data_IF_639953433205
#
_entry.id   IF_639953433205
#
_cell.length_a   1.000
_cell.length_b   1.000
_cell.length_c   1.000
_cell.angle_alpha   90.00
_cell.angle_beta   90.00
_cell.angle_gamma   90.00
#
_symmetry.space_group_name_H-M   'P 1'
#
loop_
_entity.id
_entity.type
_entity.pdbx_description
1 polymer ?
#
# COMPACT_ATOMS: atom_id res chain seq x y z
N UNK A 1 2.00 18.21 51.79
CA UNK A 1 2.95 19.02 52.02
C UNK A 1 3.59 19.26 50.33
N UNK A 2 3.83 20.35 50.06
CA UNK A 2 4.36 20.66 49.09
C UNK A 2 5.78 20.93 48.60
N UNK A 3 6.33 19.69 48.05
CA UNK A 3 7.75 19.63 47.54
C UNK A 3 8.02 20.90 46.94
N UNK A 4 8.84 21.89 47.76
CA UNK A 4 9.65 23.67 46.95
C UNK A 4 10.33 22.47 45.74
N UNK A 5 9.64 22.94 44.35
CA UNK A 5 11.03 22.64 43.70
C UNK A 5 12.17 23.57 43.79
N UNK A 6 13.10 22.87 43.36
CA UNK A 6 14.25 23.89 43.68
C UNK A 6 14.64 24.38 42.06
N UNK A 7 14.78 25.78 42.68
CA UNK A 7 15.14 26.82 41.45
C UNK A 7 16.51 26.99 41.16
N UNK A 8 16.54 27.08 39.91
CA UNK A 8 17.77 27.32 39.35
C UNK A 8 19.02 27.73 40.25
N UNK A 9 20.60 27.51 40.41
CA UNK A 9 21.41 28.55 41.03
C UNK A 9 21.40 30.11 40.56
N UNK A 10 21.67 29.87 39.00
CA UNK A 10 21.41 30.96 38.14
C UNK A 10 20.59 31.91 38.91
N UNK A 11 19.19 31.24 38.42
CA UNK A 11 17.55 32.00 39.14
C UNK A 11 18.18 32.75 40.50
N UNK A 12 18.93 32.44 41.40
CA UNK A 12 18.99 32.49 43.00
C UNK A 12 20.08 33.55 42.82
N UNK A 13 21.19 33.12 42.07
CA UNK A 13 22.22 34.84 41.84
C UNK A 13 21.55 36.04 41.26
N UNK A 14 20.76 35.48 40.12
CA UNK A 14 20.12 37.14 39.71
C UNK A 14 19.27 37.70 40.43
N UNK A 15 18.61 36.57 41.29
CA UNK A 15 17.54 37.28 42.70
C UNK A 15 18.66 38.06 43.90
N UNK A 16 19.52 37.70 43.80
CA UNK A 16 20.95 37.92 44.74
C UNK A 16 21.04 39.72 44.25
N UNK A 17 21.28 39.28 42.80
CA UNK A 17 21.85 40.90 42.27
C UNK A 17 21.14 41.82 42.13
N UNK A 18 19.88 41.39 42.22
CA UNK A 18 18.38 42.23 41.80
C UNK A 18 18.23 42.43 43.45
N UNK A 19 18.13 42.27 43.73
CA UNK A 19 18.16 42.44 46.11
C UNK A 19 19.72 43.21 46.33
N UNK A 20 20.36 43.33 46.12
CA UNK A 20 21.80 44.34 46.09
C UNK A 20 21.81 45.75 44.94
N UNK A 21 21.38 45.35 44.00
CA UNK A 21 21.13 46.59 43.02
C UNK A 21 19.51 47.67 43.79
N UNK A 22 18.78 47.13 44.50
CA UNK A 22 18.24 47.97 45.01
C UNK A 22 18.55 48.10 46.60
N UNK A 23 19.88 48.07 46.98
CA UNK A 23 20.36 48.39 48.14
C UNK A 23 19.51 47.67 49.29
N UNK A 24 19.06 46.39 49.07
CA UNK A 24 17.76 45.92 49.94
C UNK A 24 19.56 44.76 50.35
N UNK A 25 19.26 44.47 51.88
CA UNK A 25 20.30 43.56 52.75
C UNK A 25 19.93 42.24 52.08
N UNK A 26 20.88 41.52 51.69
CA UNK A 26 20.19 39.94 50.78
C UNK A 26 20.87 39.50 51.97
N UNK A 27 19.64 38.73 52.32
CA UNK A 27 19.45 37.59 53.21
C UNK A 27 18.93 36.48 52.53
N UNK A 28 19.10 34.92 53.35
CA UNK A 28 18.29 33.61 52.74
C UNK A 28 17.28 34.16 52.47
N UNK A 29 15.67 34.69 53.88
CA UNK A 29 14.90 35.00 53.52
C UNK A 29 14.46 35.91 52.70
N UNK A 30 15.08 37.03 52.51
CA UNK A 30 14.52 38.14 51.35
C UNK A 30 14.77 37.16 50.06
N UNK A 31 15.67 36.71 49.43
CA UNK A 31 15.91 35.78 48.36
C UNK A 31 14.43 34.84 47.88
N UNK A 32 14.58 33.92 49.29
CA UNK A 32 13.29 32.93 48.96
C UNK A 32 11.82 33.54 48.88
N UNK A 33 11.80 34.53 49.55
CA UNK A 33 10.38 35.90 49.66
C UNK A 33 10.41 36.30 47.95
N UNK A 34 11.39 36.93 47.38
CA UNK A 34 11.55 37.18 45.72
C UNK A 34 11.27 35.95 45.05
N UNK A 35 11.82 34.88 45.13
CA UNK A 35 11.58 33.36 44.74
C UNK A 35 10.13 32.38 44.59
N UNK A 36 9.63 33.29 45.54
CA UNK A 36 8.20 32.67 45.94
C UNK A 36 8.45 31.63 46.82
N UNK A 37 9.42 31.15 47.21
CA UNK A 37 10.02 29.63 47.62
C UNK A 37 11.31 29.00 48.07
N UNK A 38 11.38 27.81 47.77
CA UNK A 38 12.84 27.28 47.28
C UNK A 38 13.83 26.50 48.46
N UNK A 39 14.31 25.75 48.08
CA UNK A 39 15.88 25.21 49.18
C UNK A 39 16.38 26.46 49.50
N UNK A 40 15.93 26.96 51.05
CA UNK A 40 16.60 27.34 51.59
C UNK A 40 18.61 27.49 52.62
N UNK A 41 18.50 26.25 52.68
CA UNK A 41 19.80 25.86 52.75
C UNK A 41 20.61 25.95 51.10
N UNK A 42 20.39 25.93 50.23
CA UNK A 42 20.79 25.92 48.55
C UNK A 42 20.88 27.65 48.56
N UNK A 43 19.99 28.13 49.06
CA UNK A 43 20.34 30.23 49.09
C UNK A 43 21.21 29.97 49.83
N UNK A 44 21.08 29.49 51.41
CA UNK A 44 22.40 29.93 52.35
C UNK A 44 23.58 29.98 51.63
N UNK A 45 23.62 28.53 51.30
CA UNK A 45 25.06 27.93 50.71
C UNK A 45 25.61 28.78 49.25
N UNK A 46 24.41 29.41 48.42
CA UNK A 46 25.25 30.31 47.47
C UNK A 46 25.22 31.84 48.24
N UNK A 47 24.62 32.47 49.35
CA UNK A 47 25.14 34.07 49.09
C UNK A 47 26.30 33.81 50.11
N UNK A 48 26.58 32.86 51.00
CA UNK A 48 28.01 32.16 51.62
C UNK A 48 29.25 32.17 50.83
N UNK A 49 28.69 31.47 49.36
CA UNK A 49 29.91 31.63 48.30
C UNK A 49 30.22 33.21 47.86
N UNK A 50 29.18 33.75 47.86
CA UNK A 50 29.07 35.06 47.09
C UNK A 50 29.33 36.03 48.03
N UNK A 51 29.70 35.89 49.42
CA UNK A 51 29.85 36.60 50.44
C UNK A 51 30.33 35.78 51.31
N UNK A 52 31.46 35.84 51.49
CA UNK A 52 32.44 34.97 52.51
C UNK A 52 31.99 35.32 54.00
N UNK A 53 31.28 36.58 54.25
CA UNK A 53 31.57 37.20 55.70
C UNK A 53 30.95 37.74 56.03
N UNK A 54 29.43 37.70 55.57
CA UNK A 54 28.14 37.95 56.34
C UNK A 54 27.54 37.43 57.32
N UNK A 55 28.30 36.00 57.69
CA UNK A 55 27.69 35.67 59.30
C UNK A 55 27.98 36.29 60.72
N UNK A 56 29.23 37.12 60.64
CA UNK A 56 30.24 37.99 61.67
C UNK A 56 29.51 38.63 62.48
N UNK A 57 28.64 39.76 61.73
CA UNK A 57 28.28 40.56 62.26
C UNK A 57 26.56 40.44 63.06
N UNK A 58 25.77 39.22 63.44
CA UNK A 58 24.80 39.11 64.41
C UNK A 58 24.89 39.09 65.44
N UNK A 59 26.31 38.89 66.22
CA UNK A 59 26.33 38.81 67.57
C UNK A 59 26.87 39.78 68.45
N UNK A 60 26.64 41.18 68.20
CA UNK A 60 26.67 41.95 69.00
C UNK A 60 25.33 42.29 69.53
N UNK A 61 25.30 42.40 70.45
CA UNK A 61 23.52 42.83 71.26
C UNK A 61 24.74 43.95 71.99
N UNK A 62 24.49 44.89 72.49
CA UNK A 62 24.27 45.97 72.61
C UNK A 62 24.47 45.33 74.38
N UNK A 63 25.51 45.72 74.77
CA UNK A 63 25.64 45.60 76.35
C UNK A 63 25.30 46.57 77.13
N UNK A 64 24.42 46.37 77.74
CA UNK A 64 23.78 47.76 78.80
C UNK A 64 24.93 48.12 79.96
N UNK A 65 25.36 48.99 79.35
CA UNK A 65 26.12 49.70 80.61
C UNK A 65 25.12 50.73 80.73
N UNK A 66 24.84 50.56 82.05
CA UNK A 66 24.47 51.48 83.11
C UNK A 66 25.07 51.26 84.57
N UNK A 67 26.26 51.30 84.74
CA UNK A 67 27.00 51.10 85.69
C UNK A 67 26.59 52.21 86.70
N UNK A 68 25.35 52.20 87.53
CA UNK A 68 25.03 52.97 89.09
C UNK A 68 26.23 52.52 90.09
N UNK A 69 27.19 53.57 90.37
CA UNK A 69 27.92 53.47 91.39
C UNK A 69 27.31 54.58 92.85
N UNK A 70 26.95 53.10 93.65
CA UNK A 70 26.48 54.03 94.90
C UNK A 70 27.41 54.10 95.64
N UNK A 71 28.05 55.20 96.22
CA UNK A 71 28.85 55.70 97.78
C UNK A 71 29.81 56.46 97.74
N UNK A 72 29.70 57.84 98.14
CA UNK A 72 29.81 58.37 99.51
C UNK A 72 29.64 59.53 99.79
N UNK A 73 28.28 59.62 100.82
CA UNK A 73 28.45 60.67 101.82
C UNK A 73 29.56 61.87 101.82
N UNK A 74 28.41 62.72 101.89
CA UNK A 74 28.50 64.25 101.87
C UNK A 74 28.42 64.11 103.08
N UNK A 75 29.22 65.23 104.42
CA UNK A 75 29.44 65.46 105.30
C UNK A 75 28.06 66.04 105.89
N UNK A 76 27.56 65.22 107.16
CA UNK A 76 26.43 66.14 107.80
C UNK A 76 26.61 67.34 108.54
N UNK A 77 26.45 67.99 108.27
CA UNK A 77 26.01 69.27 108.54
C UNK A 77 24.78 69.48 109.06
N UNK A 78 24.84 70.37 110.65
CA UNK A 78 23.36 70.41 111.50
C UNK A 78 21.86 70.85 110.64
N UNK A 79 21.06 70.12 110.49
CA UNK A 79 19.85 70.46 110.17
C UNK A 79 18.89 70.93 111.63
N UNK A 80 19.55 72.15 111.10
CA UNK A 80 18.01 73.29 112.04
C UNK A 80 16.78 72.75 112.19
N UNK A 81 16.60 72.36 113.43
CA UNK A 81 14.94 72.31 113.72
C UNK A 81 13.83 72.94 113.20
N UNK A 82 13.74 72.95 111.54
CA UNK A 82 12.25 73.76 110.97
C UNK A 82 11.26 72.76 111.26
N UNK A 83 10.37 73.08 111.83
CA UNK A 83 9.30 72.47 111.82
C UNK A 83 8.15 73.34 110.29
N UNK A 84 7.89 72.30 110.20
CA UNK A 84 7.66 72.93 108.47
C UNK A 84 6.08 73.26 108.76
N UNK A 85 5.77 74.37 108.37
CA UNK A 85 4.45 75.47 108.42
C UNK A 85 3.17 74.79 108.15
N UNK A 86 2.28 74.47 108.81
CA UNK A 86 1.11 73.29 108.94
C UNK A 86 0.25 73.44 107.41
N UNK A 87 0.17 74.55 107.42
CA UNK A 87 -0.29 75.29 105.65
C UNK A 87 0.66 74.56 104.19
N UNK A 88 1.72 74.19 104.28
CA UNK A 88 2.87 73.69 103.31
C UNK A 88 2.28 72.25 103.28
N UNK A 89 2.70 71.66 104.82
CA UNK A 89 2.47 70.05 104.84
C UNK A 89 1.01 70.20 103.92
N UNK A 90 0.13 70.28 104.32
CA UNK A 90 -1.51 70.22 103.70
C UNK A 90 -1.56 70.44 102.25
N UNK A 91 -0.96 71.44 101.97
CA UNK A 91 -0.72 71.42 100.36
C UNK A 91 0.28 70.45 99.58
N UNK A 92 1.11 70.18 100.32
CA UNK A 92 2.09 68.85 99.75
C UNK A 92 0.91 67.65 100.03
N UNK A 93 0.09 67.30 101.23
CA UNK A 93 -0.43 66.02 100.57
C UNK A 93 -1.43 66.01 99.77
N UNK A 94 -2.50 67.78 99.65
CA UNK A 94 -3.14 67.66 98.59
C UNK A 94 -2.49 67.14 97.07
N UNK A 95 -1.04 68.10 96.72
CA UNK A 95 -0.47 67.76 95.30
C UNK A 95 0.17 66.45 95.82
N UNK A 96 0.27 65.56 96.53
CA UNK A 96 1.05 64.22 96.43
C UNK A 96 -0.95 63.28 96.07
N UNK A 97 -1.83 63.77 97.04
CA UNK A 97 -3.04 63.01 96.54
C UNK A 97 -3.37 63.32 95.35
N UNK A 98 -3.35 64.44 94.53
CA UNK A 98 -3.85 65.13 93.42
C UNK A 98 -2.62 64.23 92.10
N UNK A 99 -1.64 64.32 92.42
CA UNK A 99 -0.75 63.83 92.04
C UNK A 99 -1.07 62.19 91.54
N UNK A 100 -1.33 61.44 93.03
CA UNK A 100 -1.62 59.77 93.03
C UNK A 100 -2.61 60.00 92.01
N UNK A 101 -3.81 60.24 92.12
CA UNK A 101 -4.93 60.75 91.12
C UNK A 101 -4.60 60.47 89.84
N UNK A 102 -3.82 61.60 89.53
CA UNK A 102 -3.29 62.19 87.90
C UNK A 102 -2.94 60.71 87.71
N UNK A 103 -1.54 60.23 88.32
CA UNK A 103 -0.89 58.73 87.90
C UNK A 103 -1.66 57.99 87.81
N UNK A 104 -2.86 57.51 88.72
CA UNK A 104 -4.01 56.41 88.47
C UNK A 104 -5.24 56.90 86.92
N UNK A 105 -5.19 58.23 86.79
CA UNK A 105 -5.74 57.95 85.40
C UNK A 105 -4.94 57.95 84.06
N UNK A 106 -3.61 58.43 84.41
CA UNK A 106 -2.90 58.15 83.11
C UNK A 106 -2.33 56.69 82.96
N UNK A 107 -2.35 55.63 84.15
CA UNK A 107 -2.65 54.61 83.90
C UNK A 107 -4.04 53.77 83.48
N UNK A 108 -4.91 53.81 84.01
CA UNK A 108 -6.03 53.77 83.93
C UNK A 108 -6.43 53.62 82.41
N UNK A 109 -6.15 55.32 81.59
CA UNK A 109 -6.36 55.21 80.30
C UNK A 109 -5.27 54.41 79.35
N UNK A 110 -3.98 54.71 79.84
CA UNK A 110 -2.91 53.70 79.32
C UNK A 110 -3.48 52.58 78.80
N UNK A 111 -4.09 51.53 80.09
CA UNK A 111 -4.18 50.36 79.79
C UNK A 111 -6.07 50.37 79.00
N UNK A 112 -6.41 50.89 79.02
CA UNK A 112 -7.46 51.04 78.19
C UNK A 112 -7.41 51.30 76.48
N UNK A 113 -6.50 52.38 76.08
CA UNK A 113 -5.94 52.79 74.73
C UNK A 113 -5.21 50.85 74.50
N UNK A 114 -4.59 50.81 75.44
CA UNK A 114 -3.57 49.48 75.28
C UNK A 114 -4.94 47.65 74.79
N UNK A 115 -5.51 47.92 75.64
CA UNK A 115 -6.58 46.52 75.46
C UNK A 115 -7.56 47.12 74.30
N UNK A 116 -7.87 48.78 73.75
CA UNK A 116 -8.42 49.00 72.46
C UNK A 116 -7.69 48.49 70.96
N UNK A 117 -6.52 48.52 71.36
CA UNK A 117 -5.51 48.72 70.01
C UNK A 117 -5.10 47.04 70.14
N UNK A 118 -5.11 46.09 71.19
CA UNK A 118 -4.82 44.82 70.88
C UNK A 118 -6.66 44.17 70.53
N UNK A 119 -7.40 44.76 71.00
CA UNK A 119 -8.90 44.40 70.65
C UNK A 119 -8.95 44.36 68.84
N UNK A 120 -8.54 45.64 68.52
CA UNK A 120 -8.65 46.25 67.34
C UNK A 120 -7.56 45.28 66.35
N UNK A 121 -6.32 45.14 66.99
CA UNK A 121 -5.31 44.39 65.95
C UNK A 121 -6.38 42.57 65.95
N UNK A 122 -6.88 42.24 67.25
CA UNK A 122 -7.33 40.62 67.00
C UNK A 122 -8.07 40.67 66.22
N UNK A 123 -9.30 41.50 66.16
CA UNK A 123 -10.65 41.60 64.88
C UNK A 123 -9.96 41.64 64.17
N UNK A 124 -9.28 42.36 63.20
CA UNK A 124 -8.22 42.13 62.31
C UNK A 124 -7.77 41.06 61.78
N UNK A 125 -6.93 40.51 63.00
CA UNK A 125 -6.66 39.16 62.73
C UNK A 125 -7.24 37.91 62.24
N UNK A 126 -8.79 38.48 63.22
CA UNK A 126 -10.09 37.29 62.85
C UNK A 126 -10.35 37.23 61.55
N UNK A 127 -10.88 38.38 60.99
CA UNK A 127 -11.49 38.61 59.70
C UNK A 127 -10.11 38.42 58.58
N UNK A 128 -8.81 38.73 58.57
CA UNK A 128 -7.72 37.96 58.01
C UNK A 128 -7.68 36.80 57.99
N UNK A 129 -8.00 36.05 58.82
CA UNK A 129 -7.99 34.37 59.03
C UNK A 129 -9.29 34.19 57.96
N UNK A 130 -10.53 34.46 58.54
CA UNK A 130 -11.90 34.11 58.00
C UNK A 130 -11.43 34.21 56.37
N UNK A 131 -11.02 35.18 55.88
CA UNK A 131 -10.77 35.47 54.37
C UNK A 131 -9.93 34.06 53.87
N UNK A 132 -8.94 34.21 54.74
CA UNK A 132 -7.61 33.38 54.46
C UNK A 132 -8.43 31.47 54.07
N UNK A 133 -9.28 31.52 55.09
CA UNK A 133 -9.80 29.65 55.35
C UNK A 133 -11.02 29.76 53.63
N UNK A 134 -11.53 30.89 53.57
CA UNK A 134 -12.30 30.93 52.20
C UNK A 134 -11.43 30.79 51.23
N UNK A 135 -10.64 31.79 50.87
CA UNK A 135 -9.38 31.50 50.02
C UNK A 135 -9.18 30.52 49.46
N UNK A 136 -8.16 29.66 50.88
CA UNK A 136 -7.94 28.04 50.82
C UNK A 136 -9.08 27.01 50.39
N UNK A 137 -10.50 27.24 50.64
CA UNK A 137 -11.70 26.54 50.54
C UNK A 137 -11.98 26.59 48.88
N UNK A 138 -12.08 27.95 48.42
CA UNK A 138 -11.74 27.87 46.87
C UNK A 138 -10.35 27.76 45.81
N UNK A 139 -9.69 27.91 46.80
CA UNK A 139 -8.19 26.67 45.73
C UNK A 139 -8.21 25.83 45.92
N UNK A 140 -8.45 24.89 47.24
CA UNK A 140 -8.86 23.44 47.29
C UNK A 140 -10.23 22.66 46.65
N UNK A 141 -11.13 23.72 45.81
CA UNK A 141 -12.14 23.20 45.31
C UNK A 141 -11.50 23.29 43.67
N UNK A 142 -10.88 24.56 43.27
CA UNK A 142 -10.16 24.66 41.89
C UNK A 142 -9.48 23.31 41.73
N UNK A 143 -8.80 23.46 42.66
CA UNK A 143 -7.69 21.71 42.40
C UNK A 143 -8.02 20.95 42.39
N UNK A 144 -9.02 20.30 43.34
CA UNK A 144 -10.22 19.26 42.80
C UNK A 144 -10.49 19.10 41.12
N UNK A 145 -10.94 20.15 40.70
CA UNK A 145 -11.36 20.35 39.42
C UNK A 145 -10.14 20.37 37.96
N UNK A 146 -9.40 20.81 38.84
CA UNK A 146 -7.95 20.96 37.95
C UNK A 146 -8.05 19.65 37.39
N UNK A 147 -7.36 18.53 38.94
CA UNK A 147 -7.30 16.86 38.92
C UNK A 147 -8.17 15.66 38.14
N UNK A 148 -9.79 16.45 38.49
CA UNK A 148 -10.70 15.85 37.34
C UNK A 148 -10.41 16.30 36.22
N UNK A 149 -9.98 17.45 35.53
CA UNK A 149 -9.72 17.95 34.18
C UNK A 149 -8.61 16.64 33.54
N UNK A 150 -7.22 17.44 34.33
CA UNK A 150 -6.18 15.91 34.22
C UNK A 150 -6.54 14.71 33.80
N UNK A 151 -7.16 13.96 34.84
CA UNK A 151 -7.77 13.07 34.72
C UNK A 151 -8.42 12.16 33.74
N UNK A 152 -9.48 13.09 33.30
CA UNK A 152 -10.18 13.16 31.97
C UNK A 152 -9.39 13.39 30.35
N UNK A 153 -8.64 14.04 30.80
CA UNK A 153 -7.49 14.25 29.50
C UNK A 153 -6.92 13.52 29.46
N UNK A 154 -6.80 12.68 30.26
CA UNK A 154 -5.32 11.44 30.49
C UNK A 154 -6.04 10.15 29.56
N UNK A 155 -7.28 10.22 30.56
CA UNK A 155 -8.09 9.32 29.74
C UNK A 155 -8.35 9.32 28.23
N UNK A 156 -8.84 10.32 27.65
CA UNK A 156 -9.51 10.66 26.00
C UNK A 156 -7.38 10.48 25.49
N UNK A 157 -6.81 10.68 25.97
CA UNK A 157 -5.04 10.53 25.38
C UNK A 157 -4.85 8.78 25.26
N UNK A 158 -5.19 8.16 26.30
CA UNK A 158 -5.00 6.85 26.07
C UNK A 158 -5.98 5.81 25.38
N UNK A 159 -6.95 6.61 25.40
CA UNK A 159 -8.12 6.25 23.84
C UNK A 159 -8.00 6.72 22.74
N UNK A 160 -7.26 8.01 22.59
CA UNK A 160 -6.72 8.09 20.88
C UNK A 160 -5.41 7.30 20.59
N UNK A 161 -4.24 7.15 21.64
CA UNK A 161 -3.40 6.51 21.28
C UNK A 161 -3.46 5.02 21.05
N UNK A 162 -4.82 4.40 21.57
CA UNK A 162 -5.00 2.83 20.79
C UNK A 162 -6.08 3.19 19.48
N UNK A 163 -6.95 3.91 19.35
CA UNK A 163 -7.35 4.50 18.25
C UNK A 163 -6.17 4.80 17.01
N UNK A 164 -5.17 5.47 17.27
CA UNK A 164 -3.95 5.64 16.60
C UNK A 164 -3.39 4.23 16.01
N UNK A 165 -2.95 3.05 17.34
CA UNK A 165 -2.30 1.98 16.57
C UNK A 165 -3.80 1.35 15.99
N UNK A 166 -4.44 0.73 16.36
CA UNK A 166 -5.46 -0.11 15.42
C UNK A 166 -5.41 0.68 14.30
N UNK A 167 -5.46 2.32 14.00
CA UNK A 167 -5.44 2.78 12.62
C UNK A 167 -4.32 2.78 11.84
N UNK A 168 -2.80 2.37 12.56
CA UNK A 168 -1.59 2.33 11.78
C UNK A 168 -1.68 0.70 11.14
N UNK A 169 -2.54 -0.34 12.14
CA UNK A 169 -2.50 -1.26 11.99
C UNK A 169 -3.46 -2.20 10.54
N UNK A 170 -4.30 -1.06 10.61
CA UNK A 170 -5.52 -1.29 9.68
C UNK A 170 -4.94 -1.27 8.01
N UNK A 171 -4.36 0.34 8.26
CA UNK A 171 -3.40 0.94 7.19
C UNK A 171 -2.12 -0.11 6.34
N UNK A 172 -1.58 -0.62 7.60
CA UNK A 172 -0.42 -1.53 7.20
C UNK A 172 -1.07 -2.50 6.57
N UNK A 173 -2.05 -3.47 6.64
CA UNK A 173 -2.87 -4.37 6.07
C UNK A 173 -3.82 -4.18 5.28
N UNK A 174 -3.95 -3.48 4.56
CA UNK A 174 -4.69 -2.41 3.44
C UNK A 174 -3.51 -2.13 2.34
N UNK A 175 -2.52 -1.84 2.90
CA UNK A 175 -0.82 -1.68 2.06
C UNK A 175 -0.49 -3.20 1.60
N UNK A 176 -0.47 -3.85 3.08
CA UNK A 176 -0.40 -5.27 2.40
C UNK A 176 -1.36 -6.05 1.60
N UNK A 177 -2.11 -5.93 1.58
CA UNK A 177 -3.74 -5.91 0.82
C UNK A 177 -3.45 -5.83 -1.06
N UNK A 178 -3.07 -4.12 -0.62
CA UNK A 178 -2.77 -3.33 -2.19
C UNK A 178 -1.66 -4.07 -3.07
N UNK A 179 -0.34 -4.67 -2.26
CA UNK A 179 0.89 -4.87 -3.06
C UNK A 179 0.39 -6.57 -3.51
N UNK A 180 -0.73 -6.96 -2.87
CA UNK A 180 -0.75 -8.62 -3.36
C UNK A 180 -1.57 -8.65 -4.46
N UNK A 181 -3.26 -7.23 -4.47
CA UNK A 181 -3.55 -7.25 -5.14
C UNK A 181 -2.89 -6.68 -6.86
N UNK A 182 -1.90 -5.62 -6.45
CA UNK A 182 -0.74 -5.23 -7.53
C UNK A 182 -0.31 -6.62 -8.62
N UNK A 183 0.57 -7.84 -7.11
CA UNK A 183 1.17 -8.71 -8.25
C UNK A 183 0.19 -9.66 -8.75
N UNK A 184 -1.53 -9.61 -8.59
CA UNK A 184 -2.17 -10.82 -9.24
C UNK A 184 -2.20 -10.00 -10.56
N UNK A 185 -2.52 -8.67 -10.20
CA UNK A 185 -2.70 -7.92 -11.47
C UNK A 185 -1.97 -7.90 -12.47
N UNK A 186 -0.62 -8.28 -12.21
CA UNK A 186 0.32 -7.98 -12.89
C UNK A 186 1.03 -9.07 -13.79
N UNK A 187 0.70 -10.22 -13.05
CA UNK A 187 0.18 -11.82 -13.70
C UNK A 187 -0.49 -11.94 -14.36
N UNK A 188 -1.84 -11.08 -14.30
CA UNK A 188 -2.67 -11.79 -15.03
C UNK A 188 -2.69 -10.82 -16.62
N UNK A 189 -1.69 -9.92 -16.48
CA UNK A 189 -1.61 -9.05 -17.50
C UNK A 189 -0.19 -9.65 -18.51
N UNK A 190 0.51 -10.32 -17.38
CA UNK A 190 1.85 -11.12 -17.97
C UNK A 190 0.86 -12.23 -18.82
N UNK A 191 -0.15 -13.14 -18.76
CA UNK A 191 -0.73 -14.08 -18.62
C UNK A 191 -1.37 -13.41 -20.05
N UNK A 192 -2.45 -12.32 -20.06
CA UNK A 192 -2.99 -11.94 -21.10
C UNK A 192 -2.10 -11.91 -22.30
N UNK A 193 -0.93 -10.98 -22.14
CA UNK A 193 -0.35 -10.70 -23.41
C UNK A 193 0.24 -12.30 -24.34
N UNK A 194 0.53 -13.59 -23.37
CA UNK A 194 1.14 -14.63 -23.43
C UNK A 194 0.15 -15.08 -24.33
N UNK A 195 -1.08 -14.64 -23.87
CA UNK A 195 -2.27 -15.96 -24.56
C UNK A 195 -2.41 -14.88 -26.24
N UNK A 196 -2.17 -13.06 -25.98
CA UNK A 196 -2.68 -12.94 -27.45
C UNK A 196 -1.68 -13.15 -28.38
N UNK A 197 -0.41 -13.60 -27.43
CA UNK A 197 1.48 -13.98 -28.87
C UNK A 197 0.79 -15.23 -29.23
N UNK A 198 0.40 -16.26 -28.05
CA UNK A 198 -0.24 -17.83 -28.96
C UNK A 198 -1.19 -17.68 -29.84
N UNK A 199 -1.85 -16.69 -28.83
CA UNK A 199 -3.38 -17.01 -30.78
C UNK A 199 -2.82 -15.93 -31.99
N UNK A 200 -2.24 -15.22 -31.88
CA UNK A 200 -1.73 -14.63 -32.90
C UNK A 200 -0.69 -15.74 -33.76
N UNK A 201 -0.54 -16.45 -32.83
CA UNK A 201 0.84 -16.99 -33.88
C UNK A 201 -0.36 -18.37 -34.45
N UNK A 202 -1.09 -19.08 -33.67
CA UNK A 202 -1.89 -19.79 -33.82
C UNK A 202 -3.06 -19.73 -35.04
N UNK A 203 -3.29 -18.27 -35.10
CA UNK A 203 -3.98 -17.60 -36.08
C UNK A 203 -3.41 -17.88 -37.79
N UNK A 204 -2.24 -17.21 -37.22
CA UNK A 204 -0.80 -16.93 -38.74
C UNK A 204 -0.71 -18.41 -39.05
N UNK A 205 -0.62 -19.87 -38.04
CA UNK A 205 -0.54 -20.69 -38.36
C UNK A 205 -1.84 -21.83 -39.31
N UNK A 206 -2.58 -21.64 -38.28
CA UNK A 206 -3.96 -21.99 -39.39
C UNK A 206 -4.51 -20.94 -40.90
N UNK A 207 -3.89 -20.05 -40.80
CA UNK A 207 -3.78 -19.20 -41.75
C UNK A 207 -2.68 -19.63 -43.20
N UNK A 208 -1.99 -19.90 -42.60
CA UNK A 208 -0.89 -20.52 -43.52
C UNK A 208 -1.19 -21.92 -43.95
N UNK A 209 -1.41 -22.97 -43.25
CA UNK A 209 -1.59 -24.38 -43.57
C UNK A 209 -3.04 -24.73 -44.28
N UNK A 210 -4.31 -23.34 -44.37
CA UNK A 210 -5.35 -23.57 -45.01
C UNK A 210 -4.72 -23.00 -46.22
N UNK A 211 -4.40 -22.13 -46.53
CA UNK A 211 -3.54 -22.03 -47.83
C UNK A 211 -2.74 -22.64 -48.45
N UNK A 212 -2.05 -23.82 -47.99
CA UNK A 212 -1.35 -25.09 -48.09
C UNK A 212 -2.53 -25.93 -48.82
N UNK A 213 -3.51 -26.03 -47.93
CA UNK A 213 -4.71 -27.06 -48.06
C UNK A 213 -5.48 -26.50 -49.09
N UNK A 214 -5.77 -25.48 -49.47
CA UNK A 214 -6.40 -24.78 -50.50
C UNK A 214 -5.90 -25.10 -52.37
N UNK A 215 -4.40 -24.73 -51.90
CA UNK A 215 -2.83 -25.37 -53.07
C UNK A 215 -3.39 -26.69 -53.89
N UNK A 216 -3.01 -27.72 -52.32
CA UNK A 216 -3.15 -29.37 -52.88
C UNK A 216 -4.54 -29.56 -52.64
N UNK A 217 -5.89 -28.62 -52.96
CA UNK A 217 -7.24 -29.15 -53.34
C UNK A 217 -7.20 -28.75 -54.90
N UNK A 218 -6.82 -27.65 -55.63
CA UNK A 218 -6.41 -26.52 -56.33
C UNK A 218 -6.08 -27.74 -57.32
N UNK A 219 -4.42 -27.97 -57.04
CA UNK A 219 -3.76 -29.27 -57.33
C UNK A 219 -4.27 -30.76 -57.64
N UNK A 220 -5.55 -31.07 -56.49
CA UNK A 220 -5.75 -32.47 -57.19
C UNK A 220 -6.86 -32.36 -57.96
N UNK A 221 -7.56 -30.98 -58.26
CA UNK A 221 -8.85 -30.87 -59.51
C UNK A 221 -8.24 -30.80 -60.61
N UNK A 222 -7.05 -30.01 -60.70
CA UNK A 222 -6.70 -30.57 -61.89
C UNK A 222 -6.00 -31.51 -62.39
N UNK A 223 -5.53 -32.33 -61.64
CA UNK A 223 -5.09 -33.78 -61.52
C UNK A 223 -6.46 -35.18 -62.04
N UNK A 224 -7.40 -34.36 -61.31
CA UNK A 224 -8.81 -35.19 -61.76
C UNK A 224 -9.76 -34.87 -62.89
N UNK A 225 -9.24 -33.52 -63.41
CA UNK A 225 -9.58 -33.09 -64.81
C UNK A 225 -8.68 -34.08 -65.87
N UNK A 226 -7.45 -33.67 -65.27
CA UNK A 226 -6.35 -33.73 -66.79
C UNK A 226 -6.08 -35.93 -66.90
N UNK A 227 -7.28 -36.53 -65.65
CA UNK A 227 -7.33 -37.79 -65.49
C UNK A 227 -8.45 -38.16 -66.24
N UNK A 228 -9.40 -37.69 -66.31
CA UNK A 228 -10.89 -37.36 -67.07
C UNK A 228 -10.27 -37.13 -68.31
N UNK A 229 -10.14 -36.29 -69.01
CA UNK A 229 -9.73 -36.04 -69.95
C UNK A 229 -8.77 -37.20 -70.63
N UNK A 230 -7.50 -37.45 -70.10
CA UNK A 230 -7.17 -38.83 -70.62
C UNK A 230 -8.15 -40.19 -70.74
N UNK A 231 -8.64 -40.66 -69.51
CA UNK A 231 -9.38 -41.38 -69.65
C UNK A 231 -10.59 -41.58 -71.23
N UNK A 232 -11.22 -40.10 -71.27
CA UNK A 232 -11.91 -39.95 -72.36
C UNK A 232 -10.98 -40.06 -73.60
N UNK A 233 -10.14 -39.33 -74.06
CA UNK A 233 -9.25 -39.95 -75.37
C UNK A 233 -8.77 -41.07 -75.24
N UNK A 234 -7.99 -42.36 -73.95
CA UNK A 234 -8.51 -43.25 -74.56
C UNK A 234 -9.71 -44.30 -74.78
N UNK A 235 -10.55 -43.60 -73.99
CA UNK A 235 -12.20 -44.59 -74.85
C UNK A 235 -12.07 -44.65 -76.33
N UNK A 236 -11.89 -43.03 -76.60
CA UNK A 236 -12.06 -42.62 -77.83
C UNK A 236 -11.14 -43.22 -78.76
N UNK A 237 -9.69 -43.74 -78.65
CA UNK A 237 -9.02 -44.10 -79.04
C UNK A 237 -8.94 -46.09 -79.24
N UNK A 238 -9.80 -46.68 -78.06
CA UNK A 238 -10.17 -47.51 -77.83
C UNK A 238 -11.31 -47.81 -79.02
N UNK A 239 -12.54 -47.05 -79.20
CA UNK A 239 -12.97 -47.37 -80.43
C UNK A 239 -12.55 -47.25 -81.84
N UNK A 240 -11.88 -46.26 -81.91
CA UNK A 240 -10.91 -46.07 -83.27
C UNK A 240 -10.31 -47.26 -83.06
N UNK A 241 -9.60 -48.26 -82.39
CA UNK A 241 -9.26 -49.67 -82.37
C UNK A 241 -10.21 -50.66 -82.77
N UNK A 242 -11.15 -50.75 -82.11
CA UNK A 242 -12.32 -51.34 -82.00
C UNK A 242 -12.46 -51.58 -83.96
N UNK A 243 -12.82 -50.27 -84.06
CA UNK A 243 -13.44 -50.32 -85.71
C UNK A 243 -12.43 -50.09 -86.53
N UNK A 244 -11.05 -50.00 -86.23
CA UNK A 244 -9.88 -50.77 -87.68
C UNK A 244 -9.75 -52.37 -87.29
N UNK A 245 -9.53 -52.66 -86.16
CA UNK A 245 -9.52 -54.54 -85.71
C UNK A 245 -10.79 -54.87 -86.69
N UNK A 246 -11.78 -54.41 -86.47
CA UNK A 246 -13.38 -54.95 -87.28
C UNK A 246 -12.91 -55.07 -88.77
N UNK A 247 -12.72 -53.59 -89.49
CA UNK A 247 -11.81 -53.53 -90.45
C UNK A 247 -11.41 -54.54 -91.53
N UNK A 248 -10.05 -54.79 -90.52
CA UNK A 248 -8.98 -55.28 -90.86
C UNK A 248 -9.61 -56.70 -90.57
N UNK A 249 -9.99 -57.19 -90.06
CA UNK A 249 -10.98 -58.63 -89.88
C UNK A 249 -11.77 -58.98 -90.52
N UNK A 250 -12.48 -58.04 -91.13
CA UNK A 250 -13.53 -57.82 -92.35
C UNK A 250 -12.55 -58.15 -93.69
N UNK A 251 -11.25 -57.10 -94.17
CA UNK A 251 -10.31 -57.08 -94.89
C UNK A 251 -9.83 -58.66 -95.08
N UNK A 252 -9.48 -59.07 -93.88
CA UNK A 252 -9.06 -60.61 -94.16
C UNK A 252 -9.92 -61.77 -94.11
N UNK A 253 -11.31 -61.47 -94.01
CA UNK A 253 -12.33 -62.42 -94.63
C UNK A 253 -12.24 -62.44 -96.48
N UNK A 254 -12.78 -60.74 -96.43
CA UNK A 254 -12.17 -60.94 -97.98
C UNK A 254 -11.19 -61.16 -98.84
N UNK A 255 -9.85 -61.22 -98.29
CA UNK A 255 -8.98 -61.46 -99.01
C UNK A 255 -9.26 -63.14 -99.01
N UNK A 256 -9.42 -63.72 -98.23
CA UNK A 256 -9.99 -65.45 -97.62
C UNK A 256 -10.75 -65.72 -98.90
N UNK A 257 -11.93 -65.17 -98.79
CA UNK A 257 -13.03 -64.98 -100.06
C UNK A 257 -12.12 -64.75 -101.06
N UNK A 258 -11.46 -63.79 -101.58
CA UNK A 258 -11.00 -63.65 -102.80
C UNK A 258 -10.25 -64.78 -103.39
N UNK A 259 -9.11 -65.28 -102.57
CA UNK A 259 -8.42 -66.43 -102.27
C UNK A 259 -9.20 -67.49 -102.54
N UNK A 260 -9.60 -67.66 -101.99
CA UNK A 260 -11.23 -68.99 -102.35
C UNK A 260 -11.27 -69.08 -103.77
N UNK A 261 -11.96 -67.94 -104.16
CA UNK A 261 -12.87 -67.28 -105.24
C UNK A 261 -11.66 -67.99 -106.32
N UNK A 262 -10.48 -67.58 -106.39
CA UNK A 262 -9.78 -67.55 -107.14
C UNK A 262 -8.85 -69.29 -107.33
N UNK A 263 -9.10 -69.56 -106.13
CA UNK A 263 -8.93 -71.23 -106.04
C UNK A 263 -10.17 -71.97 -106.81
N UNK A 264 -11.06 -71.45 -106.61
CA UNK A 264 -12.35 -72.27 -107.33
C UNK A 264 -11.90 -71.68 -108.65
N UNK A 265 -11.95 -70.62 -109.21
CA UNK A 265 -11.46 -70.19 -110.71
C UNK A 265 -10.54 -71.05 -111.46
N UNK A 266 -9.55 -71.12 -110.36
CA UNK A 266 -8.43 -72.03 -110.78
C UNK A 266 -8.60 -73.39 -111.16
N UNK A 267 -9.99 -73.94 -109.77
CA UNK A 267 -10.22 -75.07 -110.59
C UNK A 267 -11.27 -75.38 -111.34
N UNK A 268 -12.42 -75.07 -111.80
CA UNK A 268 -12.71 -74.70 -112.92
C UNK A 268 -12.09 -74.45 -114.19
N UNK A 269 -11.05 -74.12 -114.19
CA UNK A 269 -10.16 -73.38 -115.40
C UNK A 269 -9.26 -75.16 -115.24
N UNK A 270 -8.95 -75.98 -114.36
CA UNK A 270 -8.37 -77.04 -114.63
C UNK A 270 -9.56 -78.21 -115.55
N UNK A 271 -8.97 -77.98 -116.63
CA UNK A 271 -9.43 -79.45 -117.69
C UNK A 271 -8.90 -80.49 -116.99
N UNK A 272 -9.51 -81.53 -116.24
CA UNK A 272 -9.19 -83.19 -115.87
C UNK A 272 -8.11 -83.63 -116.84
N UNK A 273 -7.33 -83.18 -116.44
CA UNK A 273 -5.10 -83.78 -117.28
C UNK A 273 -4.96 -84.96 -116.68
N UNK A 274 -5.59 -86.25 -116.51
CA UNK A 274 -5.19 -87.15 -116.59
C UNK A 274 -3.92 -87.78 -117.17
N UNK A 275 -3.35 -88.55 -116.49
CA UNK A 275 -1.20 -87.95 -116.46
C UNK A 275 -1.10 -88.58 -117.82
N UNK A 276 -0.17 -88.05 -118.69
CA UNK A 276 1.01 -88.20 -119.63
C UNK A 276 2.32 -87.86 -118.72
N UNK A 277 3.12 -88.98 -118.91
CA UNK A 277 4.45 -89.20 -118.88
C UNK A 277 5.52 -88.64 -118.97
N UNK A 278 6.07 -88.14 -117.88
CA UNK A 278 7.68 -88.16 -118.30
C UNK A 278 8.59 -87.11 -118.85
N UNK A 279 8.92 -86.08 -118.25
CA UNK A 279 10.12 -85.84 -118.44
C UNK A 279 11.62 -85.63 -117.12
N UNK A 280 12.02 -85.66 -116.47
CA UNK A 280 12.65 -85.49 -115.34
C UNK A 280 13.35 -84.12 -115.31
N UNK A 281 12.94 -83.31 -114.57
CA UNK A 281 14.28 -82.08 -114.42
C UNK A 281 15.06 -81.89 -112.83
N UNK A 282 15.78 -81.77 -112.78
CA UNK A 282 16.96 -80.83 -111.59
C UNK A 282 16.50 -81.06 -110.45
N UNK A 283 17.34 -81.20 -109.36
CA UNK A 283 17.46 -80.98 -107.48
C UNK A 283 17.38 -79.49 -107.81
N UNK A 284 16.66 -78.95 -107.33
CA UNK A 284 17.00 -77.41 -106.96
C UNK A 284 15.81 -77.85 -105.28
N UNK A 285 17.15 -78.04 -104.83
CA UNK A 285 17.24 -77.85 -103.18
C UNK A 285 17.18 -76.29 -102.41
N UNK A 286 15.82 -76.19 -101.56
CA UNK A 286 16.39 -75.37 -100.52
C UNK A 286 16.93 -74.23 -100.80
N UNK A 287 15.63 -73.02 -100.19
CA UNK A 287 16.20 -71.69 -98.81
C UNK A 287 17.00 -71.46 -98.95
N UNK A 288 17.55 -70.04 -98.45
CA UNK A 288 16.09 -69.08 -98.23
C UNK A 288 16.74 -67.45 -98.52
N UNK A 289 15.40 -66.68 -98.60
CA UNK A 289 15.76 -65.05 -98.64
C UNK A 289 15.49 -64.40 -97.76
N UNK A 290 17.08 -64.25 -97.88
CA UNK A 290 17.92 -63.00 -97.17
C UNK A 290 16.49 -61.98 -97.19
N UNK A 291 16.71 -61.02 -96.16
CA UNK A 291 16.04 -59.63 -95.76
C UNK A 291 16.96 -59.27 -94.95
N UNK A 292 17.95 -58.21 -95.05
CA UNK A 292 18.84 -57.49 -93.82
C UNK A 292 18.29 -57.36 -92.87
N UNK A 293 18.96 -57.14 -92.01
CA UNK A 293 18.40 -56.62 -90.06
C UNK A 293 18.28 -55.29 -90.04
N UNK A 294 17.00 -55.04 -88.93
CA UNK A 294 16.88 -53.40 -89.23
C UNK A 294 17.70 -53.35 -87.29
N UNK A 295 18.83 -52.57 -87.81
CA UNK A 295 19.43 -51.75 -86.95
C UNK A 295 18.95 -51.28 -85.79
N UNK A 296 18.59 -51.46 -84.63
CA UNK A 296 18.05 -50.29 -83.18
C UNK A 296 18.60 -49.22 -83.04
N UNK A 297 18.22 -47.94 -82.57
CA UNK A 297 19.07 -46.63 -82.16
C UNK A 297 18.59 -47.24 -80.85
N UNK A 298 20.24 -46.96 -80.18
CA UNK A 298 20.38 -47.56 -78.33
C UNK A 298 20.09 -46.05 -77.81
N UNK A 299 19.67 -45.92 -77.11
CA UNK A 299 19.54 -44.73 -76.15
C UNK A 299 20.64 -44.05 -75.35
N UNK A 300 20.90 -42.72 -75.90
CA UNK A 300 22.16 -42.13 -75.46
C UNK A 300 21.40 -41.57 -73.90
N UNK A 301 22.53 -42.23 -72.66
CA UNK A 301 22.63 -41.16 -72.02
C UNK A 301 23.19 -40.03 -71.45
N UNK A 302 22.45 -39.34 -71.01
CA UNK A 302 23.11 -38.15 -70.90
C UNK A 302 22.93 -37.62 -69.41
N UNK A 303 24.10 -37.37 -68.81
CA UNK A 303 24.23 -37.27 -67.14
C UNK A 303 23.54 -36.24 -66.73
N UNK A 304 23.36 -36.21 -65.25
CA UNK A 304 22.92 -35.26 -64.39
C UNK A 304 24.29 -35.66 -63.29
N UNK A 305 24.67 -34.77 -62.20
CA UNK A 305 25.58 -34.64 -61.23
C UNK A 305 24.95 -35.00 -60.07
N UNK A 306 25.57 -35.87 -59.56
CA UNK A 306 25.15 -35.28 -57.52
C UNK A 306 26.59 -34.89 -57.32
N UNK A 307 27.07 -34.76 -56.07
CA UNK A 307 26.72 -35.08 -54.64
C UNK A 307 26.39 -34.09 -53.82
N UNK A 308 26.24 -33.51 -52.22
CA UNK A 308 26.47 -34.20 -51.15
C UNK A 308 25.90 -34.59 -50.11
N UNK A 309 25.28 -35.55 -49.07
CA UNK A 309 25.01 -35.66 -48.05
C UNK A 309 24.90 -34.59 -46.75
N UNK A 310 24.30 -35.01 -45.62
CA UNK A 310 24.53 -35.48 -44.84
C UNK A 310 23.57 -35.74 -43.48
N UNK A 311 23.31 -37.32 -43.37
CA UNK A 311 23.09 -37.97 -41.75
C UNK A 311 21.60 -38.16 -41.47
N UNK A 312 20.66 -38.97 -41.28
CA UNK A 312 20.05 -39.30 -40.15
C UNK A 312 20.60 -39.84 -39.03
N UNK A 313 20.19 -40.30 -37.82
CA UNK A 313 18.97 -40.20 -37.10
C UNK A 313 19.12 -40.38 -35.68
N UNK A 314 17.67 -40.75 -34.64
CA UNK A 314 18.04 -40.88 -33.76
C UNK A 314 16.62 -40.76 -32.95
N UNK A 315 15.76 -41.75 -32.06
CA UNK A 315 15.03 -41.97 -31.33
C UNK A 315 13.81 -41.22 -30.61
N UNK A 316 12.30 -41.60 -30.42
CA UNK A 316 11.57 -41.82 -29.25
C UNK A 316 11.03 -41.14 -28.18
N UNK A 317 10.45 -41.00 -27.41
CA UNK A 317 9.14 -41.44 -27.71
C UNK A 317 7.81 -40.76 -27.17
N UNK A 318 6.60 -41.15 -26.92
CA UNK A 318 5.33 -40.68 -26.91
C UNK A 318 5.56 -40.60 -24.64
N UNK A 319 5.02 -39.76 -24.20
CA UNK A 319 3.34 -39.98 -24.10
C UNK A 319 2.79 -38.30 -23.99
N UNK A 320 1.16 -38.82 -24.43
CA UNK A 320 0.15 -37.61 -23.84
C UNK A 320 -0.82 -38.74 -23.36
N UNK A 321 -1.04 -39.06 -21.98
CA UNK A 321 -2.53 -39.18 -21.23
C UNK A 321 -2.74 -38.20 -20.59
N UNK A 322 -3.80 -36.86 -21.25
CA UNK A 322 -3.99 -36.40 -20.71
C UNK A 322 -5.34 -37.35 -19.85
N UNK A 323 -5.70 -36.99 -18.36
CA UNK A 323 -6.31 -37.44 -17.57
C UNK A 323 -7.42 -36.19 -17.15
N UNK A 324 -8.47 -36.60 -16.93
CA UNK A 324 -9.75 -35.51 -16.44
C UNK A 324 -9.69 -34.71 -15.44
N UNK A 325 -10.25 -33.53 -15.52
CA UNK A 325 -10.84 -32.88 -14.26
C UNK A 325 -11.67 -33.44 -13.55
N UNK A 326 -11.88 -33.40 -12.08
CA UNK A 326 -12.72 -33.30 -11.09
C UNK A 326 -12.61 -32.74 -9.97
N UNK A 327 -13.38 -31.64 -10.07
CA UNK A 327 -13.53 -30.64 -9.16
C UNK A 327 -15.05 -31.95 -8.48
N UNK A 328 -14.59 -31.54 -6.55
CA UNK A 328 -15.72 -31.46 -5.86
C UNK A 328 -15.09 -30.90 -4.42
N UNK A 329 -16.16 -30.66 -3.32
CA UNK A 329 -16.04 -30.28 -2.75
C UNK A 329 -14.58 -29.38 -2.11
N UNK A 330 -14.63 -28.20 -1.51
CA UNK A 330 -14.90 -27.46 0.49
C UNK A 330 -15.39 -26.48 0.18
N UNK A 331 -17.18 -26.19 -0.17
CA UNK A 331 -17.66 -24.97 0.46
C UNK A 331 -18.54 -25.53 2.00
N UNK A 332 -18.12 -24.57 2.94
CA UNK A 332 -19.23 -24.32 3.98
C UNK A 332 -17.90 -24.45 5.28
N UNK A 333 -17.38 -23.46 5.61
CA UNK A 333 -17.28 -22.97 6.90
C UNK A 333 -17.04 -21.32 6.98
N UNK A 334 -17.35 -20.73 8.37
CA UNK A 334 -17.25 -19.10 8.31
C UNK A 334 -18.35 -17.90 8.07
N UNK A 335 -19.52 -17.87 7.62
CA UNK A 335 -20.51 -17.11 7.76
C UNK A 335 -21.32 -16.76 9.07
N UNK A 336 -20.43 -16.44 9.97
CA UNK A 336 -20.74 -15.48 10.96
C UNK A 336 -20.21 -14.12 11.56
N UNK A 337 -19.56 -13.54 11.13
CA UNK A 337 -18.85 -12.59 12.11
C UNK A 337 -18.40 -11.50 10.55
N UNK A 338 -19.09 -11.59 9.42
CA UNK A 338 -18.84 -10.80 8.55
C UNK A 338 -20.11 -9.67 7.98
N UNK A 339 -21.10 -10.05 8.83
CA UNK A 339 -22.81 -9.24 8.55
C UNK A 339 -22.35 -8.01 9.10
N UNK A 340 -22.10 -7.41 9.97
CA UNK A 340 -21.92 -5.90 11.03
C UNK A 340 -20.80 -5.37 10.10
N UNK A 341 -19.96 -5.30 9.43
CA UNK A 341 -19.20 -4.34 8.92
C UNK A 341 -19.34 -3.90 7.45
N UNK A 342 -20.05 -4.67 6.98
CA UNK A 342 -20.27 -4.46 5.73
C UNK A 342 -22.17 -3.63 5.33
N UNK A 343 -22.59 -3.33 6.04
CA UNK A 343 -23.95 -2.31 6.97
C UNK A 343 -23.20 -0.84 6.48
N UNK A 344 -22.06 -0.73 7.00
CA UNK A 344 -21.25 0.93 7.02
C UNK A 344 -21.00 1.45 5.56
N UNK A 345 -19.94 0.28 4.83
CA UNK A 345 -19.93 0.48 3.61
C UNK A 345 -20.85 0.50 2.48
N UNK A 346 -21.86 0.07 2.86
CA UNK A 346 -22.82 -0.10 1.95
C UNK A 346 -24.04 1.05 1.71
N UNK A 347 -23.72 1.76 2.56
CA UNK A 347 -24.76 3.26 2.78
C UNK A 347 -23.84 4.33 2.50
N UNK A 348 -22.49 4.09 2.70
CA UNK A 348 -21.25 5.10 2.04
C UNK A 348 -21.27 5.39 0.45
N UNK A 349 -21.30 3.58 -0.23
CA UNK A 349 -21.50 3.95 -1.45
C UNK A 349 -22.71 3.96 -2.24
N UNK A 350 -23.85 3.49 -1.39
CA UNK A 350 -25.25 4.29 -2.50
C UNK A 350 -25.72 5.61 -1.77
N UNK A 351 -24.82 6.36 -1.41
CA UNK A 351 -25.22 7.53 -1.54
C UNK A 351 -23.97 8.73 -2.62
N UNK A 352 -23.33 8.17 -2.51
CA UNK A 352 -22.04 8.56 -3.79
C UNK A 352 -22.32 7.77 -5.47
N UNK A 353 -23.35 7.50 -5.22
CA UNK A 353 -23.70 6.22 -6.38
C UNK A 353 -25.31 7.43 -7.32
N UNK A 354 -25.73 8.05 -6.67
CA UNK A 354 -26.62 9.14 -6.87
C UNK A 354 -26.86 10.28 -7.57
N UNK A 355 -25.36 10.42 -7.25
CA UNK A 355 -25.19 12.36 -7.94
C UNK A 355 -24.20 12.27 -8.74
N UNK A 356 -23.54 11.08 -9.40
CA UNK A 356 -22.72 11.00 -10.60
C UNK A 356 -23.15 9.81 -12.11
N UNK A 357 -23.88 9.50 -11.98
CA UNK A 357 -24.56 8.82 -13.19
C UNK A 357 -25.18 10.17 -14.37
N UNK A 358 -24.00 11.23 -15.09
CA UNK A 358 -24.36 10.94 -16.09
C UNK A 358 -24.22 10.06 -17.66
N UNK A 359 -25.35 9.47 -18.04
CA UNK A 359 -25.41 8.55 -18.64
C UNK A 359 -24.85 8.99 -20.23
N UNK A 360 -23.49 8.95 -20.67
CA UNK A 360 -22.79 8.60 -21.19
C UNK A 360 -23.11 6.84 -22.00
N UNK A 361 -23.91 7.63 -23.07
CA UNK A 361 -24.31 6.06 -24.05
C UNK A 361 -22.78 6.49 -24.83
N UNK A 362 -22.36 4.66 -24.61
CA UNK A 362 -21.45 4.29 -25.64
C UNK A 362 -21.50 4.44 -26.94
N UNK A 363 -20.71 4.34 -27.74
CA UNK A 363 -20.68 4.69 -29.23
C UNK A 363 -21.26 3.68 -30.25
N UNK A 364 -21.19 2.77 -29.35
CA UNK A 364 -21.95 1.31 -29.83
C UNK A 364 -23.58 1.71 -30.03
N UNK A 365 -24.23 2.26 -28.66
CA UNK A 365 -25.27 2.22 -28.46
C UNK A 365 -25.91 3.44 -29.78
N UNK A 366 -24.92 4.13 -29.97
CA UNK A 366 -25.44 5.39 -30.96
C UNK A 366 -25.39 5.01 -32.13
N UNK A 367 -24.72 4.50 -32.54
CA UNK A 367 -24.32 3.13 -33.78
C UNK A 367 -25.62 2.76 -33.96
N UNK A 368 -26.04 1.23 -33.07
CA UNK A 368 -27.45 0.74 -33.62
C UNK A 368 -28.74 1.36 -33.97
N UNK A 369 -28.85 2.68 -32.76
CA UNK A 369 -30.05 3.43 -33.23
C UNK A 369 -30.06 3.93 -35.02
N UNK A 370 -28.83 4.08 -35.14
CA UNK A 370 -28.69 5.29 -36.40
C UNK A 370 -28.98 4.07 -37.43
N UNK A 371 -28.92 2.93 -37.80
CA UNK A 371 -29.03 1.71 -38.35
C UNK A 371 -30.41 1.12 -37.85
N UNK A 372 -31.19 1.39 -36.84
CA UNK A 372 -32.60 1.19 -36.91
C UNK A 372 -33.27 2.47 -37.12
N UNK A 373 -32.77 3.52 -37.50
CA UNK A 373 -33.69 4.59 -38.07
C UNK A 373 -33.89 5.02 -39.66
N UNK A 374 -33.19 4.23 -40.19
CA UNK A 374 -32.88 4.35 -41.64
C UNK A 374 -33.91 3.05 -41.99
N UNK A 375 -33.93 1.83 -41.00
CA UNK A 375 -34.86 1.15 -42.42
C UNK A 375 -36.24 1.17 -41.91
N UNK A 376 -36.77 2.55 -41.48
CA UNK A 376 -38.30 2.60 -40.90
C UNK A 376 -38.54 4.04 -41.84
N UNK A 377 -37.70 4.69 -42.80
CA UNK A 377 -37.81 5.58 -43.81
C UNK A 377 -38.15 5.16 -45.13
N UNK A 378 -37.63 3.69 -45.20
CA UNK A 378 -38.01 3.11 -46.42
C UNK A 378 -39.29 2.26 -46.37
N UNK A 379 -40.63 2.21 -45.89
CA UNK A 379 -41.65 1.87 -46.08
C UNK A 379 -42.79 2.91 -46.47
#
# INVERSE_FOLDING_TARGET
>A
MSQSQPFSDHKIRQTIEALRANGQNVTSWAVQSRLGGGDFLRIQQIIDQLFPNIGKIADQRPASNMQFSPQQKMATEDIIDKQMPSEIEASMYQMQTSLGQMANKIWSDAASNAENQVRDKLFSAQQAHDDAVQAHAEVAEQNQQMQATISQLSAELNVLEVDYKTSVDSLAQERKSLAELTQQRDSLEKNVKSLETDNQTLEQSAFNSNIQAAKAEGLAEIIKEQLSLAKQSEKQIQKALDRSEKKVNQLNREVHNSSQSLRDEMRDRQIPLHPQKRAAPAPAITEPRNYPAQELPQPSAASIPTPDFITSPAENPLPQSVSASQATADQMRSNQTKAIKDLGHSLVMSRAKSLSQVKTRSLSEKLFDRKKRQSNKNK
#
